data_IF_238871586183
#
_entry.id   IF_238871586183
#
_cell.length_a   1.000
_cell.length_b   1.000
_cell.length_c   1.000
_cell.angle_alpha   90.00
_cell.angle_beta   90.00
_cell.angle_gamma   90.00
#
_symmetry.space_group_name_H-M   'P 1'
#
loop_
_entity.id
_entity.type
_entity.pdbx_description
1 polymer ?
2 non-polymer ?
3 non-polymer ?
4 non-polymer ?
5 water ?
#
# COMPACT_ATOMS: atom_id res chain seq x y z
N UNK A 4 3.78 16.51 -25.49
CA UNK A 4 3.27 15.47 -24.55
C UNK A 4 2.00 15.96 -23.86
N UNK A 5 1.17 15.04 -23.41
CA UNK A 5 -0.06 15.37 -22.69
C UNK A 5 0.27 16.09 -21.40
N UNK A 6 -0.63 16.95 -20.96
CA UNK A 6 -0.40 17.64 -19.70
C UNK A 6 -0.29 16.63 -18.55
N UNK A 7 -1.25 15.70 -18.49
CA UNK A 7 -1.22 14.67 -17.48
C UNK A 7 -0.57 13.45 -18.09
N UNK A 8 0.55 13.05 -17.50
CA UNK A 8 1.43 12.04 -18.05
C UNK A 8 1.01 10.65 -17.70
N UNK A 9 1.75 9.66 -18.22
CA UNK A 9 1.31 8.28 -18.06
C UNK A 9 1.32 7.82 -16.61
N UNK A 10 2.30 8.26 -15.81
CA UNK A 10 2.42 7.81 -14.42
C UNK A 10 1.19 8.25 -13.63
N UNK A 11 0.85 9.52 -13.78
CA UNK A 11 -0.33 10.04 -13.10
C UNK A 11 -1.62 9.36 -13.57
N UNK A 12 -1.79 9.22 -14.89
CA UNK A 12 -3.03 8.65 -15.42
C UNK A 12 -3.18 7.22 -14.90
N UNK A 13 -2.06 6.51 -14.82
CA UNK A 13 -2.08 5.13 -14.31
C UNK A 13 -2.48 5.13 -12.85
N UNK A 14 -1.89 6.00 -12.05
CA UNK A 14 -2.15 6.06 -10.62
C UNK A 14 -3.64 6.36 -10.40
N UNK A 15 -4.14 7.33 -11.14
CA UNK A 15 -5.54 7.75 -10.92
C UNK A 15 -6.52 6.61 -11.31
N UNK A 16 -6.23 5.91 -12.39
CA UNK A 16 -7.06 4.80 -12.86
C UNK A 16 -6.99 3.64 -11.88
N UNK A 17 -5.80 3.38 -11.34
CA UNK A 17 -5.64 2.32 -10.34
C UNK A 17 -6.44 2.68 -9.07
N UNK A 18 -6.28 3.90 -8.61
CA UNK A 18 -6.89 4.34 -7.38
C UNK A 18 -8.40 4.25 -7.45
N UNK A 19 -8.96 4.67 -8.58
CA UNK A 19 -10.42 4.81 -8.68
C UNK A 19 -11.14 3.53 -8.27
N UNK A 20 -10.62 2.39 -8.74
CA UNK A 20 -11.29 1.11 -8.52
C UNK A 20 -10.58 0.17 -7.54
N UNK A 21 -9.35 0.50 -7.15
CA UNK A 21 -8.62 -0.38 -6.25
C UNK A 21 -8.12 0.22 -4.96
N UNK A 22 -8.37 1.50 -4.74
CA UNK A 22 -7.97 2.09 -3.47
C UNK A 22 -9.21 2.58 -2.76
N UNK A 23 -9.35 2.16 -1.50
CA UNK A 23 -10.43 2.67 -0.66
C UNK A 23 -9.82 3.21 0.62
N UNK A 24 -10.62 3.89 1.42
CA UNK A 24 -10.16 4.36 2.71
C UNK A 24 -10.74 3.47 3.79
N UNK A 25 -9.87 2.85 4.58
CA UNK A 25 -10.28 1.94 5.64
C UNK A 25 -10.02 2.61 6.99
N UNK A 26 -10.97 2.47 7.92
CA UNK A 26 -10.76 2.95 9.27
C UNK A 26 -10.67 1.76 10.22
N UNK A 27 -9.54 1.67 10.91
CA UNK A 27 -9.37 0.74 12.01
C UNK A 27 -9.37 1.51 13.34
N UNK A 28 -9.14 0.82 14.46
CA UNK A 28 -9.04 1.52 15.75
C UNK A 28 -7.87 2.50 15.77
N UNK A 29 -6.94 2.35 14.82
CA UNK A 29 -5.76 3.20 14.75
C UNK A 29 -5.96 4.38 13.78
N UNK A 30 -7.15 4.49 13.20
CA UNK A 30 -7.47 5.61 12.33
C UNK A 30 -7.65 5.22 10.89
N UNK A 31 -7.63 6.21 10.01
CA UNK A 31 -7.86 5.99 8.58
C UNK A 31 -6.56 5.62 7.86
N UNK A 32 -6.64 4.66 6.94
CA UNK A 32 -5.53 4.23 6.12
C UNK A 32 -6.00 4.08 4.70
N UNK A 33 -5.16 4.50 3.75
CA UNK A 33 -5.37 4.15 2.38
C UNK A 33 -5.23 2.63 2.31
N UNK A 34 -6.07 1.99 1.50
CA UNK A 34 -6.06 0.55 1.41
C UNK A 34 -6.22 0.08 -0.02
N UNK A 35 -5.28 -0.75 -0.46
CA UNK A 35 -5.32 -1.33 -1.80
C UNK A 35 -6.15 -2.60 -1.77
N UNK A 36 -7.16 -2.65 -2.60
CA UNK A 36 -7.87 -3.90 -2.86
C UNK A 36 -7.15 -4.61 -3.99
N UNK A 37 -6.83 -5.89 -3.81
CA UNK A 37 -6.01 -6.61 -4.78
C UNK A 37 -6.81 -7.48 -5.74
N UNK A 38 -7.75 -8.27 -5.20
CA UNK A 38 -8.62 -9.08 -6.00
C UNK A 38 -9.71 -9.61 -5.07
N UNK A 39 -10.86 -9.96 -5.65
CA UNK A 39 -11.97 -10.54 -4.92
C UNK A 39 -12.23 -9.74 -3.63
N UNK A 40 -12.19 -10.42 -2.48
CA UNK A 40 -12.36 -9.75 -1.18
C UNK A 40 -11.06 -9.53 -0.41
N UNK A 41 -9.94 -9.49 -1.12
CA UNK A 41 -8.61 -9.42 -0.52
C UNK A 41 -8.03 -8.02 -0.65
N UNK A 42 -7.61 -7.45 0.47
CA UNK A 42 -6.96 -6.14 0.49
C UNK A 42 -5.72 -6.17 1.38
N UNK A 43 -4.90 -5.12 1.33
CA UNK A 43 -3.74 -5.02 2.21
C UNK A 43 -3.71 -3.73 3.02
N UNK A 44 -3.21 -3.86 4.23
CA UNK A 44 -2.98 -2.70 5.09
C UNK A 44 -1.61 -2.85 5.69
N UNK A 45 -1.03 -1.74 6.15
CA UNK A 45 0.14 -1.82 7.02
C UNK A 45 -0.21 -2.66 8.22
N UNK A 46 0.68 -3.55 8.60
CA UNK A 46 0.42 -4.37 9.78
C UNK A 46 0.11 -3.53 11.02
N UNK A 47 0.73 -2.37 11.15
CA UNK A 47 0.51 -1.53 12.30
C UNK A 47 -0.82 -0.81 12.29
N UNK A 48 -1.58 -0.95 11.20
CA UNK A 48 -2.93 -0.46 11.16
C UNK A 48 -3.81 -1.26 12.12
N UNK A 49 -3.35 -2.48 12.41
CA UNK A 49 -3.98 -3.33 13.42
C UNK A 49 -5.47 -3.59 13.15
N UNK A 50 -5.80 -4.03 11.93
CA UNK A 50 -7.21 -4.28 11.65
C UNK A 50 -7.73 -5.31 12.64
N UNK A 51 -8.94 -5.10 13.13
CA UNK A 51 -9.52 -6.03 14.09
C UNK A 51 -10.51 -6.93 13.41
N UNK A 52 -11.62 -7.13 14.10
CA UNK A 52 -12.68 -7.99 13.61
C UNK A 52 -13.48 -7.35 12.50
N UNK A 53 -13.37 -6.02 12.39
CA UNK A 53 -14.06 -5.27 11.36
C UNK A 53 -13.35 -3.94 11.11
N UNK A 54 -13.59 -3.36 9.94
CA UNK A 54 -13.07 -2.04 9.61
C UNK A 54 -14.21 -1.25 9.02
N UNK A 55 -14.08 0.07 8.99
CA UNK A 55 -15.10 0.88 8.36
C UNK A 55 -14.64 1.25 6.95
N UNK A 56 -15.51 0.99 5.97
CA UNK A 56 -15.29 1.49 4.61
C UNK A 56 -16.59 2.17 4.17
N UNK A 57 -16.47 3.40 3.68
CA UNK A 57 -17.62 4.16 3.21
C UNK A 57 -18.71 4.22 4.26
N UNK A 58 -18.31 4.44 5.51
CA UNK A 58 -19.27 4.67 6.57
C UNK A 58 -19.97 3.41 7.06
N UNK A 59 -19.59 2.26 6.52
CA UNK A 59 -20.20 1.01 6.92
C UNK A 59 -19.15 0.06 7.50
N UNK A 60 -19.54 -0.64 8.55
CA UNK A 60 -18.70 -1.65 9.16
C UNK A 60 -18.66 -2.87 8.26
N UNK A 61 -17.45 -3.32 7.95
CA UNK A 61 -17.25 -4.49 7.11
C UNK A 61 -16.46 -5.50 7.93
N UNK A 62 -17.02 -6.69 8.12
CA UNK A 62 -16.35 -7.76 8.86
C UNK A 62 -15.09 -8.22 8.14
N UNK A 63 -14.04 -8.48 8.91
CA UNK A 63 -12.83 -9.09 8.41
C UNK A 63 -12.86 -10.58 8.78
N UNK A 64 -12.66 -11.41 7.76
CA UNK A 64 -12.74 -12.87 7.92
C UNK A 64 -11.38 -13.41 8.36
N UNK A 65 -10.33 -12.77 7.87
CA UNK A 65 -8.98 -13.21 8.23
C UNK A 65 -8.01 -12.08 8.00
N UNK A 66 -6.96 -12.06 8.81
CA UNK A 66 -5.89 -11.10 8.67
C UNK A 66 -4.60 -11.89 8.79
N UNK A 67 -3.76 -11.83 7.75
CA UNK A 67 -2.47 -12.53 7.76
C UNK A 67 -1.32 -11.53 7.70
N UNK A 68 -0.54 -11.45 8.77
CA UNK A 68 0.62 -10.58 8.79
C UNK A 68 1.78 -11.29 8.12
N UNK A 69 2.27 -10.67 7.04
CA UNK A 69 3.35 -11.28 6.24
C UNK A 69 4.75 -11.12 6.83
N UNK A 70 5.57 -12.16 6.66
CA UNK A 70 6.94 -12.13 7.12
C UNK A 70 7.74 -12.77 6.02
N UNK A 71 9.03 -12.51 5.99
CA UNK A 71 9.89 -13.22 5.02
C UNK A 71 10.26 -14.61 5.55
N UNK A 72 11.08 -15.32 4.80
CA UNK A 72 11.41 -16.70 5.16
C UNK A 72 12.15 -16.81 6.51
N UNK A 73 12.78 -15.71 6.94
CA UNK A 73 13.52 -15.68 8.20
C UNK A 73 12.65 -15.22 9.36
N UNK A 74 11.39 -14.93 9.06
CA UNK A 74 10.46 -14.49 10.07
C UNK A 74 10.38 -12.99 10.22
N UNK A 75 11.13 -12.26 9.42
CA UNK A 75 11.14 -10.82 9.57
C UNK A 75 9.86 -10.19 9.04
N UNK A 76 9.32 -9.27 9.82
CA UNK A 76 8.11 -8.55 9.48
C UNK A 76 8.25 -7.89 8.10
N UNK A 77 7.22 -8.01 7.25
CA UNK A 77 7.18 -7.29 5.99
C UNK A 77 6.30 -6.04 6.10
N UNK A 78 5.59 -5.92 7.21
CA UNK A 78 4.71 -4.77 7.53
C UNK A 78 3.49 -4.70 6.60
N UNK A 79 3.19 -5.83 5.96
CA UNK A 79 1.99 -5.99 5.17
C UNK A 79 1.08 -6.98 5.89
N UNK A 80 -0.20 -6.64 6.01
CA UNK A 80 -1.19 -7.58 6.50
C UNK A 80 -2.23 -7.73 5.41
N UNK A 81 -2.43 -8.97 4.98
CA UNK A 81 -3.46 -9.27 4.01
C UNK A 81 -4.75 -9.53 4.76
N UNK A 82 -5.79 -8.76 4.44
CA UNK A 82 -7.09 -9.00 5.06
C UNK A 82 -8.12 -9.46 4.03
N UNK A 83 -9.07 -10.26 4.51
CA UNK A 83 -10.15 -10.77 3.69
C UNK A 83 -11.47 -10.22 4.22
N UNK A 84 -12.28 -9.62 3.35
CA UNK A 84 -13.50 -8.94 3.78
C UNK A 84 -14.73 -9.80 3.57
N UNK A 85 -15.66 -9.72 4.52
CA UNK A 85 -16.93 -10.41 4.36
C UNK A 85 -17.90 -9.49 3.61
N UNK A 86 -17.84 -9.55 2.29
CA UNK A 86 -18.77 -8.82 1.45
C UNK A 86 -18.74 -9.37 0.04
N UNK A 87 -19.79 -9.07 -0.72
CA UNK A 87 -19.98 -9.64 -2.05
C UNK A 87 -19.25 -8.87 -3.15
N UNK A 88 -19.09 -7.57 -2.98
CA UNK A 88 -18.37 -6.77 -3.95
C UNK A 88 -16.95 -7.32 -4.11
N UNK A 89 -16.53 -7.45 -5.36
CA UNK A 89 -15.17 -7.88 -5.66
C UNK A 89 -14.36 -6.69 -6.15
N UNK A 90 -13.10 -6.63 -5.72
CA UNK A 90 -12.13 -5.70 -6.28
C UNK A 90 -11.72 -6.18 -7.66
N UNK A 91 -11.59 -5.24 -8.58
CA UNK A 91 -10.97 -5.49 -9.85
C UNK A 91 -9.64 -6.20 -9.58
N UNK A 92 -9.39 -7.34 -10.25
CA UNK A 92 -8.18 -8.11 -9.99
C UNK A 92 -6.96 -7.38 -10.59
N UNK A 93 -6.09 -6.83 -9.74
CA UNK A 93 -4.91 -6.13 -10.24
C UNK A 93 -3.63 -6.92 -10.02
N UNK A 94 -3.77 -8.21 -9.70
CA UNK A 94 -2.59 -9.05 -9.51
C UNK A 94 -1.62 -8.98 -10.71
N UNK A 95 -2.15 -8.91 -11.95
CA UNK A 95 -1.24 -8.86 -13.10
C UNK A 95 -0.41 -7.58 -13.13
N UNK A 96 -0.85 -6.55 -12.41
CA UNK A 96 -0.11 -5.30 -12.32
C UNK A 96 0.93 -5.30 -11.21
N UNK A 97 0.89 -6.32 -10.37
CA UNK A 97 1.88 -6.45 -9.30
C UNK A 97 3.01 -7.30 -9.85
N UNK A 98 4.25 -6.80 -9.76
CA UNK A 98 5.36 -7.50 -10.42
C UNK A 98 5.69 -8.77 -9.70
N UNK A 99 6.36 -9.69 -10.39
CA UNK A 99 6.79 -10.91 -9.76
C UNK A 99 8.00 -10.64 -8.87
N UNK A 100 8.77 -9.62 -9.24
CA UNK A 100 10.00 -9.23 -8.55
C UNK A 100 9.80 -7.95 -7.74
N UNK A 101 10.50 -7.85 -6.62
CA UNK A 101 10.65 -6.56 -5.95
C UNK A 101 11.19 -5.61 -7.01
N UNK A 102 10.52 -4.48 -7.15
CA UNK A 102 10.68 -3.60 -8.30
C UNK A 102 11.04 -2.18 -7.91
N UNK A 103 12.06 -1.64 -8.58
CA UNK A 103 12.49 -0.27 -8.42
C UNK A 103 12.02 0.53 -9.62
N UNK A 104 11.95 1.84 -9.46
CA UNK A 104 11.63 2.68 -10.60
C UNK A 104 12.32 4.02 -10.44
N UNK A 105 12.53 4.72 -11.56
CA UNK A 105 13.02 6.09 -11.50
C UNK A 105 11.89 7.08 -11.31
N UNK A 106 10.65 6.62 -11.45
CA UNK A 106 9.50 7.53 -11.43
C UNK A 106 8.30 6.95 -10.73
N UNK A 107 8.32 6.96 -9.40
CA UNK A 107 7.22 6.43 -8.64
C UNK A 107 6.22 7.48 -8.24
N UNK A 108 4.99 7.04 -7.99
CA UNK A 108 3.94 7.91 -7.50
C UNK A 108 3.40 7.29 -6.23
N UNK A 109 3.26 8.11 -5.19
CA UNK A 109 2.64 7.73 -3.94
C UNK A 109 1.19 8.19 -3.99
N UNK A 110 0.28 7.25 -3.74
CA UNK A 110 -1.15 7.51 -3.83
C UNK A 110 -1.72 7.36 -2.44
N UNK A 111 -2.27 8.46 -1.89
CA UNK A 111 -2.83 8.42 -0.56
C UNK A 111 -4.26 8.95 -0.66
N UNK A 112 -5.19 8.34 0.07
CA UNK A 112 -6.55 8.85 0.03
C UNK A 112 -7.24 8.62 1.34
N UNK A 113 -7.24 9.64 2.17
CA UNK A 113 -7.94 9.62 3.46
C UNK A 113 -8.63 10.97 3.63
N UNK A 114 -9.38 11.13 4.71
CA UNK A 114 -10.01 12.43 4.95
C UNK A 114 -8.95 13.51 5.20
N UNK A 115 -7.82 13.15 5.81
CA UNK A 115 -6.74 14.12 6.00
C UNK A 115 -5.99 14.45 4.71
N UNK A 116 -5.78 13.44 3.88
CA UNK A 116 -5.05 13.56 2.64
C UNK A 116 -5.92 13.02 1.52
N UNK A 117 -6.94 13.77 1.14
CA UNK A 117 -7.84 13.34 0.06
C UNK A 117 -7.21 13.45 -1.31
N UNK A 118 -7.24 12.36 -2.06
CA UNK A 118 -6.79 12.39 -3.46
C UNK A 118 -5.39 12.97 -3.63
N UNK A 119 -4.49 12.45 -2.82
CA UNK A 119 -3.09 12.85 -2.89
C UNK A 119 -2.34 12.02 -3.89
N UNK A 120 -1.69 12.69 -4.84
CA UNK A 120 -0.85 12.03 -5.84
C UNK A 120 0.50 12.72 -5.84
N UNK A 121 1.53 12.03 -5.38
CA UNK A 121 2.85 12.64 -5.28
C UNK A 121 3.90 11.87 -6.07
N UNK A 122 4.53 12.54 -7.02
CA UNK A 122 5.64 11.87 -7.69
C UNK A 122 6.87 11.91 -6.79
N UNK A 123 7.21 10.77 -6.22
CA UNK A 123 8.29 10.70 -5.24
C UNK A 123 9.64 10.52 -5.90
N UNK A 124 9.64 10.24 -7.19
CA UNK A 124 10.86 10.06 -7.93
C UNK A 124 11.39 8.65 -7.80
N UNK A 125 12.69 8.52 -7.60
CA UNK A 125 13.30 7.21 -7.53
C UNK A 125 12.80 6.40 -6.32
N UNK A 126 12.50 5.13 -6.58
CA UNK A 126 12.10 4.18 -5.56
C UNK A 126 13.09 3.06 -5.64
N UNK A 127 13.84 2.87 -4.56
CA UNK A 127 15.02 2.03 -4.54
C UNK A 127 14.89 0.96 -3.47
N UNK A 128 15.37 -0.25 -3.75
CA UNK A 128 15.30 -1.30 -2.76
C UNK A 128 16.27 -0.98 -1.62
N UNK A 129 15.77 -1.10 -0.40
CA UNK A 129 16.54 -0.81 0.80
C UNK A 129 16.80 -2.12 1.56
N UNK A 130 15.80 -2.99 1.60
CA UNK A 130 15.92 -4.23 2.34
C UNK A 130 15.55 -4.02 3.78
N UNK A 131 16.42 -4.49 4.69
CA UNK A 131 16.13 -4.51 6.13
C UNK A 131 16.28 -3.13 6.73
N UNK A 132 15.25 -2.70 7.45
CA UNK A 132 15.26 -1.39 8.06
C UNK A 132 14.51 -1.43 9.39
N UNK A 133 15.05 -0.81 10.43
CA UNK A 133 14.31 -0.61 11.68
C UNK A 133 13.45 0.64 11.55
N UNK A 134 12.14 0.46 11.41
CA UNK A 134 11.24 1.60 11.22
C UNK A 134 10.75 2.11 12.57
N UNK A 135 11.55 2.97 13.19
CA UNK A 135 11.19 3.55 14.47
C UNK A 135 10.95 2.53 15.56
N UNK A 136 11.65 1.40 15.49
CA UNK A 136 11.51 0.35 16.49
C UNK A 136 10.93 -0.94 15.95
N UNK A 137 10.31 -0.89 14.78
CA UNK A 137 9.75 -2.08 14.14
C UNK A 137 10.67 -2.57 13.05
N UNK A 138 11.38 -3.66 13.31
CA UNK A 138 12.25 -4.23 12.31
C UNK A 138 11.43 -4.71 11.12
N UNK A 139 11.83 -4.32 9.91
CA UNK A 139 11.06 -4.61 8.69
C UNK A 139 12.00 -5.04 7.55
N UNK A 140 11.56 -6.00 6.75
CA UNK A 140 12.32 -6.51 5.59
C UNK A 140 11.70 -6.03 4.26
N UNK A 141 12.48 -6.12 3.17
CA UNK A 141 12.04 -5.85 1.80
C UNK A 141 11.44 -4.48 1.62
N UNK A 142 12.03 -3.48 2.23
CA UNK A 142 11.50 -2.14 2.07
C UNK A 142 12.04 -1.46 0.82
N UNK A 143 11.27 -0.48 0.34
CA UNK A 143 11.69 0.40 -0.74
C UNK A 143 11.79 1.79 -0.13
N UNK A 144 12.67 2.61 -0.67
CA UNK A 144 12.90 3.94 -0.13
C UNK A 144 12.77 4.99 -1.24
N UNK A 145 12.17 6.13 -0.88
CA UNK A 145 12.07 7.27 -1.78
C UNK A 145 12.38 8.54 -1.02
N UNK A 146 12.93 9.52 -1.73
CA UNK A 146 13.32 10.78 -1.13
C UNK A 146 12.15 11.76 -1.17
N UNK A 147 11.22 11.57 -0.26
CA UNK A 147 10.09 12.49 -0.13
C UNK A 147 9.71 12.52 1.33
N UNK A 148 9.39 13.73 1.83
CA UNK A 148 9.08 13.85 3.25
C UNK A 148 7.69 13.38 3.58
N UNK A 149 7.49 12.07 3.57
CA UNK A 149 6.22 11.48 3.99
C UNK A 149 5.95 11.67 5.48
N UNK A 150 4.67 11.58 5.86
CA UNK A 150 4.22 11.93 7.22
C UNK A 150 3.15 10.96 7.68
N UNK A 151 2.89 10.98 8.97
CA UNK A 151 1.76 10.26 9.56
C UNK A 151 0.47 10.47 8.76
N UNK A 152 -0.30 9.40 8.62
CA UNK A 152 -1.54 9.45 7.88
C UNK A 152 -1.43 8.93 6.46
N UNK A 153 -0.20 8.72 5.99
CA UNK A 153 0.03 8.27 4.62
C UNK A 153 0.31 6.80 4.52
N UNK A 154 0.33 6.09 5.65
CA UNK A 154 0.58 4.65 5.53
C UNK A 154 -0.59 3.94 4.89
N UNK A 155 -0.28 2.87 4.15
CA UNK A 155 -1.25 2.24 3.32
C UNK A 155 -1.22 2.82 1.92
N UNK A 156 -0.66 4.02 1.78
CA UNK A 156 -0.52 4.60 0.46
C UNK A 156 0.16 3.68 -0.54
N UNK A 157 -0.26 3.77 -1.79
CA UNK A 157 0.19 2.84 -2.79
C UNK A 157 1.32 3.50 -3.63
N UNK A 158 2.38 2.75 -3.89
CA UNK A 158 3.46 3.21 -4.75
C UNK A 158 3.28 2.58 -6.13
N UNK A 159 3.17 3.38 -7.17
CA UNK A 159 3.02 2.86 -8.51
C UNK A 159 4.08 3.44 -9.42
N UNK A 160 4.31 2.75 -10.51
CA UNK A 160 4.92 3.37 -11.68
C UNK A 160 4.03 2.98 -12.85
N UNK A 161 4.25 3.55 -14.02
CA UNK A 161 3.32 3.28 -15.10
C UNK A 161 3.26 1.78 -15.34
N UNK A 162 2.10 1.20 -15.07
CA UNK A 162 1.85 -0.18 -15.43
C UNK A 162 2.11 -1.14 -14.30
N UNK A 163 2.57 -0.65 -13.14
CA UNK A 163 2.88 -1.54 -12.03
C UNK A 163 2.52 -0.95 -10.68
N UNK A 164 2.05 -1.83 -9.80
CA UNK A 164 1.79 -1.49 -8.42
C UNK A 164 2.89 -2.19 -7.62
N UNK A 165 3.77 -1.42 -6.98
CA UNK A 165 5.05 -1.96 -6.54
C UNK A 165 5.32 -1.90 -5.05
N UNK A 166 4.56 -1.09 -4.31
CA UNK A 166 4.80 -0.93 -2.88
C UNK A 166 3.62 -0.35 -2.13
N UNK A 167 3.70 -0.46 -0.81
CA UNK A 167 2.70 0.12 0.09
C UNK A 167 3.45 0.89 1.16
N UNK A 168 3.13 2.18 1.29
CA UNK A 168 3.83 3.04 2.24
C UNK A 168 3.66 2.55 3.67
N UNK A 169 4.77 2.47 4.42
CA UNK A 169 4.70 2.05 5.82
C UNK A 169 5.50 2.90 6.82
N UNK A 170 6.37 3.80 6.37
CA UNK A 170 7.19 4.52 7.32
C UNK A 170 7.94 5.67 6.71
N UNK A 171 8.59 6.46 7.56
CA UNK A 171 9.39 7.58 7.07
C UNK A 171 10.16 8.21 8.18
N UNK A 172 11.31 8.78 7.87
CA UNK A 172 12.21 9.29 8.88
C UNK A 172 12.39 10.81 8.83
N UNK A 173 11.50 11.48 8.10
CA UNK A 173 11.49 12.92 8.04
C UNK A 173 11.78 13.39 6.63
N UNK A 174 12.86 12.88 6.06
CA UNK A 174 13.29 13.26 4.72
C UNK A 174 12.95 12.18 3.70
N UNK A 175 12.93 10.92 4.14
CA UNK A 175 12.60 9.80 3.25
C UNK A 175 11.36 9.02 3.68
N UNK A 176 10.78 8.33 2.71
CA UNK A 176 9.63 7.47 2.88
C UNK A 176 10.03 6.04 2.56
N UNK A 177 9.32 5.12 3.19
CA UNK A 177 9.62 3.70 3.05
C UNK A 177 8.35 2.94 2.80
N UNK A 178 8.41 1.99 1.86
CA UNK A 178 7.27 1.18 1.49
C UNK A 178 7.62 -0.28 1.65
N UNK A 179 6.61 -1.10 1.96
CA UNK A 179 6.76 -2.54 1.85
C UNK A 179 6.65 -2.87 0.38
N UNK A 180 7.65 -3.57 -0.16
CA UNK A 180 7.58 -4.00 -1.55
C UNK A 180 6.39 -4.96 -1.74
N UNK A 181 5.74 -4.88 -2.91
CA UNK A 181 4.71 -5.83 -3.29
C UNK A 181 5.23 -6.79 -4.36
N UNK A 182 4.91 -8.07 -4.22
CA UNK A 182 5.25 -9.12 -5.19
C UNK A 182 3.98 -9.90 -5.42
N UNK A 183 3.79 -10.37 -6.65
CA UNK A 183 2.57 -11.06 -7.01
C UNK A 183 2.36 -12.32 -6.17
N UNK A 184 3.46 -13.00 -5.84
CA UNK A 184 3.38 -14.28 -5.13
C UNK A 184 2.75 -14.10 -3.74
N UNK A 185 2.67 -12.88 -3.24
CA UNK A 185 2.02 -12.67 -1.94
C UNK A 185 0.53 -12.97 -2.02
N UNK A 186 -0.02 -12.92 -3.24
CA UNK A 186 -1.47 -12.97 -3.43
C UNK A 186 -1.93 -14.11 -4.26
N UNK A 187 -1.09 -15.14 -4.39
CA UNK A 187 -1.37 -16.24 -5.26
C UNK A 187 -0.93 -17.51 -4.54
#
# INVERSE_FOLDING_TARGET
>A
MHHHHHHGPGFDYAVAMAKRNIVTATTSKGEFTMLGVHDNVAILPTHASPGESIVIDGKEVEILDAKALEDQAGTNLEITIITLKRNEKFRDIRPHIPTQITETNDGVLIVNTSKYPNMYVPVGAVTEQGYLNLGGRQTARTLMYNFPTRAGQCGGVITCTGKVIGMHVGGNGSHGFAAALKRSYFTQSQ
#
